data_IF_594222209042
#
_entry.id   IF_594222209042
#
_cell.length_a   1.000
_cell.length_b   1.000
_cell.length_c   1.000
_cell.angle_alpha   90.00
_cell.angle_beta   90.00
_cell.angle_gamma   90.00
#
_symmetry.space_group_name_H-M   'P 1'
#
loop_
_entity.id
_entity.type
_entity.pdbx_description
1 polymer ?
#
# COMPACT_ATOMS: atom_id res chain seq x y z
N UNK A 1 -14.61 53.37 -17.99
CA UNK A 1 -15.56 53.00 -19.04
C UNK A 1 -15.74 51.92 -18.19
N UNK A 2 -16.95 51.32 -18.48
CA UNK A 2 -17.68 49.96 -18.23
C UNK A 2 -16.82 48.94 -19.23
N UNK A 3 -17.01 47.30 -18.69
CA UNK A 3 -17.62 46.53 -18.35
C UNK A 3 -17.05 45.41 -16.93
N UNK A 4 -17.56 44.81 -16.18
CA UNK A 4 -18.35 44.41 -15.47
C UNK A 4 -18.47 42.45 -16.48
N UNK A 5 -18.69 41.27 -15.09
CA UNK A 5 -18.81 40.24 -15.61
C UNK A 5 -18.65 38.98 -14.42
N UNK A 6 -19.10 39.01 -13.33
CA UNK A 6 -19.14 38.15 -12.18
C UNK A 6 -19.76 37.27 -12.47
N UNK A 7 -19.62 35.86 -12.22
CA UNK A 7 -20.20 34.97 -12.08
C UNK A 7 -20.17 33.74 -11.20
N UNK A 8 -20.40 33.38 -10.17
CA UNK A 8 -19.83 32.10 -9.13
C UNK A 8 -21.29 31.36 -9.14
N UNK A 9 -20.89 29.56 -9.63
CA UNK A 9 -21.07 28.60 -8.65
C UNK A 9 -21.38 27.69 -9.12
N UNK A 10 -21.31 26.37 -8.08
CA UNK A 10 -20.83 24.97 -8.25
C UNK A 10 -22.32 24.31 -8.25
N UNK A 11 -22.36 23.14 -8.84
CA UNK A 11 -23.17 21.71 -8.98
C UNK A 11 -22.39 20.35 -8.87
N UNK A 12 -22.73 20.03 -7.92
CA UNK A 12 -22.41 18.27 -7.37
C UNK A 12 -23.39 17.37 -8.49
N UNK A 13 -22.78 16.36 -9.16
CA UNK A 13 -22.99 15.21 -9.04
C UNK A 13 -22.26 14.09 -8.83
N UNK A 14 -22.36 13.68 -7.85
CA UNK A 14 -22.00 11.76 -7.81
C UNK A 14 -22.37 11.12 -8.49
N UNK A 15 -22.23 10.22 -8.96
CA UNK A 15 -22.27 8.55 -8.99
C UNK A 15 -21.41 7.69 -9.20
N UNK A 16 -21.02 7.20 -8.08
CA UNK A 16 -20.57 6.23 -7.81
C UNK A 16 -21.23 4.36 -8.29
N UNK A 17 -20.72 3.83 -9.77
CA UNK A 17 -21.56 2.49 -9.86
C UNK A 17 -21.00 1.45 -9.68
N UNK A 18 -20.84 1.06 -8.48
CA UNK A 18 -19.76 0.14 -7.87
C UNK A 18 -21.22 -1.41 -8.55
N UNK A 19 -20.11 -2.86 -9.09
CA UNK A 19 -20.39 -3.80 -9.63
C UNK A 19 -21.55 -4.07 -8.63
N UNK A 20 -22.65 -4.82 -9.55
CA UNK A 20 -23.81 -6.11 -8.74
C UNK A 20 -23.45 -7.49 -8.88
N UNK A 21 -22.96 -8.25 -8.20
CA UNK A 21 -22.38 -9.38 -7.81
C UNK A 21 -23.45 -10.04 -7.24
N UNK A 22 -24.40 -10.24 -7.77
CA UNK A 22 -25.55 -11.54 -7.12
C UNK A 22 -25.37 -12.75 -6.63
N UNK A 23 -25.69 -13.31 -5.60
CA UNK A 23 -25.40 -14.71 -4.93
C UNK A 23 -27.37 -14.82 -4.45
N UNK A 24 -27.61 -16.44 -5.22
CA UNK A 24 -29.14 -16.76 -5.33
C UNK A 24 -29.22 -18.24 -6.60
N UNK A 25 -29.34 -19.44 -5.60
CA UNK A 25 -30.09 -20.57 -5.90
C UNK A 25 -29.35 -21.60 -6.81
N UNK A 26 -28.63 -22.42 -6.04
CA UNK A 26 -28.32 -23.52 -6.83
C UNK A 26 -29.38 -24.67 -6.20
N UNK A 27 -30.14 -24.94 -7.29
CA UNK A 27 -31.41 -25.59 -7.57
C UNK A 27 -31.15 -27.02 -6.51
N UNK A 28 -32.23 -27.64 -5.69
CA UNK A 28 -32.48 -28.77 -5.08
C UNK A 28 -33.52 -29.39 -5.43
N UNK A 29 -32.84 -30.84 -5.83
CA UNK A 29 -33.85 -31.64 -5.77
C UNK A 29 -33.00 -33.11 -6.33
N UNK A 30 -33.40 -34.59 -5.05
CA UNK A 30 -33.86 -35.55 -5.60
C UNK A 30 -34.26 -36.46 -4.75
N UNK A 31 -35.09 -37.09 -4.76
CA UNK A 31 -36.13 -37.23 -4.67
C UNK A 31 -36.34 -38.39 -2.92
N UNK A 32 -37.34 -38.77 -1.84
CA UNK A 32 -38.10 -39.62 -1.63
C UNK A 32 -37.25 -41.41 -1.73
N UNK A 33 -37.30 -41.86 -0.44
CA UNK A 33 -37.00 -43.18 -0.33
C UNK A 33 -37.35 -43.39 1.44
N UNK A 34 -38.86 -44.46 1.00
CA UNK A 34 -39.76 -44.55 2.29
C UNK A 34 -39.36 -46.19 2.45
N UNK A 35 -39.17 -46.37 4.18
CA UNK A 35 -39.49 -47.89 4.45
C UNK A 35 -38.25 -47.68 6.02
N UNK A 36 -38.58 -49.15 6.82
CA UNK A 36 -39.01 -48.61 7.98
C UNK A 36 -38.18 -49.57 9.06
N UNK A 37 -38.24 -49.66 10.27
CA UNK A 37 -38.13 -50.40 11.91
C UNK A 37 -37.30 -50.06 12.87
N UNK A 38 -37.76 -50.44 14.10
CA UNK A 38 -37.20 -49.45 15.34
C UNK A 38 -36.25 -50.59 16.02
N UNK A 39 -35.05 -50.35 16.55
CA UNK A 39 -34.60 -50.85 18.04
C UNK A 39 -33.54 -51.91 17.75
N UNK A 40 -32.31 -52.16 18.24
CA UNK A 40 -32.51 -51.63 19.59
C UNK A 40 -31.13 -50.66 20.23
N UNK A 41 -31.40 -50.37 21.20
CA UNK A 41 -30.20 -49.75 21.78
C UNK A 41 -28.61 -50.52 22.52
N UNK A 42 -27.73 -49.84 21.89
CA UNK A 42 -25.92 -50.41 21.78
C UNK A 42 -25.43 -49.05 22.65
N UNK A 43 -24.98 -49.20 23.90
CA UNK A 43 -24.24 -47.97 24.66
C UNK A 43 -23.03 -47.58 23.72
N UNK A 44 -22.66 -46.41 23.60
CA UNK A 44 -20.98 -46.03 22.90
C UNK A 44 -19.71 -46.43 23.71
N UNK A 45 -19.08 -47.31 22.94
CA UNK A 45 -17.35 -47.11 23.39
C UNK A 45 -16.83 -46.21 23.88
N UNK A 46 -16.30 -45.92 25.27
CA UNK A 46 -15.93 -44.69 25.13
C UNK A 46 -14.86 -44.60 24.81
N UNK A 47 -14.38 -43.95 23.45
CA UNK A 47 -13.25 -42.98 22.95
C UNK A 47 -12.23 -42.58 23.52
N UNK A 48 -11.60 -43.37 25.01
CA UNK A 48 -10.38 -42.62 25.42
C UNK A 48 -9.35 -42.44 24.25
N UNK A 49 -8.50 -40.99 23.51
CA UNK A 49 -7.61 -41.29 22.77
C UNK A 49 -7.25 -39.99 22.36
N UNK A 50 -8.38 -39.33 21.87
CA UNK A 50 -8.40 -38.31 20.80
C UNK A 50 -8.13 -36.69 21.14
N UNK A 51 -8.60 -36.41 22.18
CA UNK A 51 -8.41 -34.92 22.71
C UNK A 51 -6.97 -34.30 22.37
N UNK A 52 -6.15 -35.20 23.10
CA UNK A 52 -4.93 -34.58 23.30
C UNK A 52 -4.10 -34.47 21.58
N UNK A 53 -4.17 -35.14 20.73
CA UNK A 53 -3.76 -35.03 19.66
C UNK A 53 -5.06 -33.76 18.80
N UNK A 54 -5.75 -33.97 18.71
CA UNK A 54 -6.57 -33.19 18.34
C UNK A 54 -6.03 -31.62 19.09
N UNK A 55 -5.66 -31.47 20.33
CA UNK A 55 -5.78 -30.25 21.19
C UNK A 55 -4.44 -29.42 20.29
N UNK A 56 -3.57 -30.44 19.68
CA UNK A 56 -1.73 -30.44 19.37
C UNK A 56 -1.72 -29.52 17.82
N UNK A 57 -2.96 -30.44 17.37
CA UNK A 57 -3.66 -29.95 15.76
C UNK A 57 -4.31 -28.61 15.58
N UNK A 58 -4.77 -28.26 16.86
CA UNK A 58 -5.69 -27.14 16.54
C UNK A 58 -4.80 -26.02 17.52
N UNK A 59 -3.40 -26.48 18.38
CA UNK A 59 -2.77 -25.53 18.76
C UNK A 59 -1.63 -25.22 17.59
N UNK A 60 -1.21 -25.90 16.42
CA UNK A 60 -0.36 -25.91 15.27
C UNK A 60 -0.75 -25.04 14.28
N UNK A 61 -2.27 -24.96 14.06
CA UNK A 61 -3.02 -23.80 13.16
C UNK A 61 -3.13 -22.72 13.66
N UNK A 62 -3.38 -22.34 14.89
CA UNK A 62 -3.74 -21.38 15.61
C UNK A 62 -2.27 -20.41 15.19
N UNK A 63 -1.11 -20.91 15.60
CA UNK A 63 0.06 -20.07 15.28
C UNK A 63 0.64 -20.22 13.88
N UNK A 64 -0.58 -20.10 12.63
CA UNK A 64 0.01 -19.96 11.64
C UNK A 64 -1.20 -18.49 10.83
N UNK A 65 -2.31 -18.34 11.81
CA UNK A 65 -2.97 -17.58 11.39
C UNK A 65 -2.90 -16.26 12.44
N UNK A 66 -1.49 -15.59 12.67
CA UNK A 66 -1.01 -14.46 13.06
C UNK A 66 -1.27 -13.91 12.08
N UNK A 67 -1.92 -12.46 12.05
CA UNK A 67 -1.66 -11.43 10.68
C UNK A 67 -0.69 -10.60 11.20
N UNK A 68 0.20 -10.47 9.96
CA UNK A 68 1.26 -9.83 9.36
C UNK A 68 0.64 -8.22 9.04
N UNK A 69 0.52 -7.69 9.83
CA UNK A 69 -0.28 -6.26 9.72
C UNK A 69 1.23 -4.83 9.35
N UNK A 70 2.44 -5.50 9.79
CA UNK A 70 3.66 -4.88 9.33
C UNK A 70 3.90 -4.45 7.81
N UNK A 71 4.30 -5.43 7.28
CA UNK A 71 4.49 -5.44 5.92
C UNK A 71 3.91 -4.39 4.90
N UNK A 72 2.83 -4.27 5.10
CA UNK A 72 2.09 -3.56 3.89
C UNK A 72 1.98 -2.19 4.21
N UNK A 73 1.89 -1.46 5.71
CA UNK A 73 2.01 -0.25 5.97
C UNK A 73 3.58 0.15 5.97
N UNK A 74 4.29 -0.50 6.19
CA UNK A 74 5.80 -0.24 5.71
C UNK A 74 5.55 0.10 4.47
N UNK A 75 5.32 -0.77 3.50
CA UNK A 75 5.69 -0.30 1.84
C UNK A 75 4.61 0.68 1.39
N UNK A 76 3.50 1.28 1.93
CA UNK A 76 2.74 2.09 1.62
C UNK A 76 3.73 3.58 2.15
N UNK A 77 4.19 3.47 3.73
CA UNK A 77 5.09 4.61 4.44
C UNK A 77 6.02 4.81 3.17
N UNK A 78 6.75 3.64 2.48
CA UNK A 78 8.05 3.75 1.92
C UNK A 78 7.56 4.88 0.42
N UNK A 79 6.47 3.94 -0.48
CA UNK A 79 6.16 4.81 -1.16
C UNK A 79 5.67 6.22 -0.91
N UNK A 80 4.99 6.40 0.07
CA UNK A 80 4.90 7.76 0.44
C UNK A 80 6.18 8.56 0.58
N UNK A 81 6.76 7.97 0.87
CA UNK A 81 8.48 8.67 1.38
C UNK A 81 9.41 8.84 -0.01
N UNK A 82 8.61 7.79 -1.27
CA UNK A 82 10.00 8.26 -2.34
C UNK A 82 8.80 9.12 -3.23
N UNK A 83 7.98 9.58 -3.09
CA UNK A 83 6.85 10.18 -3.85
C UNK A 83 7.58 11.64 -3.35
N UNK A 84 7.82 11.90 -1.62
CA UNK A 84 8.41 13.14 -1.22
C UNK A 84 9.73 13.14 -1.32
N UNK A 85 10.54 11.94 -1.72
CA UNK A 85 11.87 12.59 -2.23
C UNK A 85 12.05 12.89 -3.80
N UNK A 86 11.41 12.32 -4.73
CA UNK A 86 10.65 13.08 -5.78
C UNK A 86 10.38 14.15 -6.26
N UNK A 87 9.40 14.95 -4.95
CA UNK A 87 8.87 16.24 -5.20
C UNK A 87 10.15 16.85 -4.91
N UNK A 88 11.27 16.55 -3.70
CA UNK A 88 12.37 17.39 -3.67
C UNK A 88 13.15 17.39 -4.72
N UNK A 89 13.45 16.22 -5.45
CA UNK A 89 14.50 16.27 -6.34
C UNK A 89 14.41 17.11 -7.80
N UNK A 90 12.52 17.06 -8.13
CA UNK A 90 12.33 18.11 -8.84
C UNK A 90 12.70 19.51 -8.78
N UNK A 91 12.35 19.83 -7.47
CA UNK A 91 12.72 21.27 -6.63
C UNK A 91 14.35 21.42 -7.02
N UNK A 92 15.29 19.98 -6.33
CA UNK A 92 16.61 20.51 -6.33
C UNK A 92 17.02 20.80 -8.24
N UNK A 93 16.91 19.92 -8.86
CA UNK A 93 17.09 20.13 -10.62
C UNK A 93 15.93 21.54 -11.13
N UNK A 94 15.23 22.38 -11.26
CA UNK A 94 14.58 23.53 -11.57
C UNK A 94 15.24 24.76 -10.49
N UNK A 95 16.33 24.33 -9.38
CA UNK A 95 17.07 25.32 -8.66
C UNK A 95 18.52 24.90 -9.36
N UNK A 96 19.20 24.27 -10.09
CA UNK A 96 20.44 24.03 -10.37
C UNK A 96 20.82 23.15 -8.99
N UNK A 97 20.47 22.77 -8.17
CA UNK A 97 20.87 22.25 -6.86
C UNK A 97 21.78 21.00 -7.17
N UNK A 98 22.92 21.24 -7.99
CA UNK A 98 22.95 19.87 -8.73
C UNK A 98 23.62 18.34 -7.71
N UNK A 99 24.03 18.88 -6.42
CA UNK A 99 24.59 18.21 -4.76
C UNK A 99 23.34 17.31 -4.50
N UNK A 100 22.49 18.42 -4.58
CA UNK A 100 20.59 18.01 -3.56
C UNK A 100 20.17 16.65 -4.51
N UNK A 101 20.21 17.02 -6.07
CA UNK A 101 19.30 16.11 -6.96
C UNK A 101 20.37 15.06 -6.69
N UNK A 102 21.54 14.67 -6.98
CA UNK A 102 22.17 13.66 -7.18
C UNK A 102 22.21 13.02 -6.04
N UNK A 103 21.82 13.63 -4.49
CA UNK A 103 21.66 12.93 -3.31
C UNK A 103 20.58 12.35 -3.18
N UNK A 104 19.73 13.06 -3.75
CA UNK A 104 18.13 12.27 -3.75
C UNK A 104 18.20 11.05 -4.90
N UNK A 105 19.13 10.91 -5.63
CA UNK A 105 18.54 10.20 -7.47
C UNK A 105 19.55 9.07 -5.99
N UNK A 106 20.72 8.76 -5.18
CA UNK A 106 21.40 7.72 -4.40
C UNK A 106 19.98 7.05 -3.76
N UNK A 107 19.45 8.03 -2.70
CA UNK A 107 18.79 7.13 -1.69
C UNK A 107 17.86 6.67 -2.46
N UNK A 108 17.05 7.03 -3.69
CA UNK A 108 16.01 6.24 -4.77
C UNK A 108 16.58 5.04 -5.09
N UNK A 109 17.87 4.82 -5.53
CA UNK A 109 18.49 3.65 -6.13
C UNK A 109 18.72 3.11 -5.05
N UNK A 110 19.53 3.21 -3.65
CA UNK A 110 19.72 2.59 -2.13
C UNK A 110 18.52 1.58 -1.77
N UNK A 111 17.51 2.90 -1.49
CA UNK A 111 16.53 2.12 -0.51
C UNK A 111 15.03 1.37 -1.45
N UNK A 112 14.80 2.58 -2.35
CA UNK A 112 13.87 2.08 -2.99
C UNK A 112 13.84 0.83 -3.77
N UNK A 113 12.39 -0.49 -3.89
CA UNK A 113 12.59 -1.55 -4.64
C UNK A 113 12.38 -1.44 -5.91
N UNK A 114 13.24 -2.18 -7.17
CA UNK A 114 13.21 -2.20 -8.15
C UNK A 114 12.05 -2.55 -8.38
N UNK A 115 11.03 -1.82 -8.54
CA UNK A 115 9.58 -2.41 -9.12
C UNK A 115 8.93 -0.72 -9.84
N UNK A 116 8.49 -1.36 -11.07
CA UNK A 116 8.09 0.03 -11.69
C UNK A 116 7.06 0.76 -10.81
N UNK A 117 6.22 0.10 -9.76
CA UNK A 117 5.49 1.31 -8.89
C UNK A 117 6.41 2.29 -8.37
N UNK A 118 7.62 2.25 -7.59
CA UNK A 118 8.31 2.80 -7.31
C UNK A 118 8.88 3.95 -8.27
N UNK A 119 9.72 2.91 -9.48
CA UNK A 119 10.04 4.09 -10.11
C UNK A 119 9.01 5.55 -10.55
N UNK A 120 7.74 4.75 -10.92
CA UNK A 120 6.80 5.38 -12.02
C UNK A 120 6.65 6.85 -10.71
N UNK A 121 6.60 6.34 -9.57
CA UNK A 121 6.13 7.32 -8.50
C UNK A 121 7.13 8.11 -8.04
N UNK A 122 8.16 7.93 -8.09
CA UNK A 122 9.56 8.80 -7.95
C UNK A 122 9.28 10.19 -9.01
N UNK A 123 9.40 9.26 -10.39
CA UNK A 123 9.33 10.30 -11.68
C UNK A 123 8.63 11.12 -12.24
N UNK A 124 7.30 10.63 -11.34
CA UNK A 124 5.98 11.74 -11.58
C UNK A 124 6.04 12.73 -10.49
N UNK A 125 6.60 12.20 -8.95
CA UNK A 125 6.78 13.41 -8.33
C UNK A 125 7.98 14.51 -8.36
N UNK A 126 8.85 13.77 -9.08
CA UNK A 126 10.09 14.81 -9.56
C UNK A 126 9.73 15.68 -10.73
N UNK A 127 8.48 15.50 -12.06
CA UNK A 127 8.24 16.45 -12.86
C UNK A 127 7.36 16.94 -11.84
N UNK A 128 6.41 16.53 -11.17
CA UNK A 128 5.96 17.50 -10.38
C UNK A 128 6.26 18.73 -9.67
N UNK A 129 7.39 18.26 -8.91
CA UNK A 129 8.04 19.33 -7.70
C UNK A 129 8.80 20.27 -8.91
N UNK A 130 9.64 20.06 -10.40
CA UNK A 130 9.71 20.92 -11.08
C UNK A 130 9.11 21.84 -11.57
N UNK A 131 8.12 21.37 -12.16
CA UNK A 131 6.99 22.20 -12.71
C UNK A 131 6.43 22.99 -11.25
N UNK A 132 6.06 22.99 -10.20
CA UNK A 132 6.05 23.35 -9.26
C UNK A 132 6.42 24.40 -8.91
N UNK A 133 8.11 24.23 -8.91
CA UNK A 133 8.98 25.51 -8.66
C UNK A 133 9.31 26.37 -9.46
N UNK A 134 9.03 26.09 -10.81
CA UNK A 134 9.18 26.83 -11.76
C UNK A 134 7.90 27.78 -12.05
N UNK A 135 6.73 26.92 -12.10
CA UNK A 135 5.73 27.65 -12.58
C UNK A 135 5.47 28.93 -11.55
N UNK A 136 5.75 28.50 -10.02
CA UNK A 136 5.28 29.35 -9.35
C UNK A 136 6.03 30.83 -8.43
N UNK A 137 6.89 30.94 -9.58
CA UNK A 137 8.12 31.45 -9.45
C UNK A 137 8.54 32.22 -8.00
N UNK A 138 8.70 30.93 -7.18
CA UNK A 138 9.68 31.16 -5.94
C UNK A 138 10.87 31.24 -6.26
N UNK A 139 11.50 31.84 -5.25
CA UNK A 139 13.23 31.53 -5.03
C UNK A 139 13.21 30.48 -4.26
N UNK A 140 14.27 29.62 -5.16
CA UNK A 140 14.98 28.15 -4.89
C UNK A 140 15.83 28.59 -3.21
N UNK A 141 14.72 27.72 -2.52
CA UNK A 141 16.04 27.67 -1.35
C UNK A 141 17.29 27.21 -1.37
N UNK A 142 17.30 27.65 0.18
CA UNK A 142 19.08 27.80 0.32
C UNK A 142 19.82 26.44 0.34
N UNK A 143 20.19 26.20 -0.14
CA UNK A 143 21.50 24.25 -1.08
C UNK A 143 21.22 23.52 0.03
N UNK A 144 21.47 24.26 1.56
CA UNK A 144 22.23 22.94 2.74
C UNK A 144 20.58 22.72 2.99
N UNK A 145 19.53 23.79 2.99
CA UNK A 145 18.22 23.19 3.80
C UNK A 145 17.46 22.47 2.70
N UNK A 146 17.57 22.42 1.29
CA UNK A 146 16.76 21.32 0.72
C UNK A 146 17.91 20.05 1.10
N UNK A 147 18.99 19.85 0.98
CA UNK A 147 19.80 18.94 1.60
C UNK A 147 19.14 18.38 3.20
N UNK A 148 19.00 19.37 3.64
CA UNK A 148 18.49 19.16 5.01
C UNK A 148 17.16 18.09 4.81
N UNK A 149 16.38 18.42 4.14
CA UNK A 149 14.71 18.17 3.64
C UNK A 149 15.27 16.96 3.38
N UNK A 150 15.76 16.29 2.28
CA UNK A 150 16.58 15.31 1.68
C UNK A 150 16.95 14.09 2.45
N UNK A 151 17.66 14.76 3.83
CA UNK A 151 18.05 13.91 4.79
C UNK A 151 17.10 13.14 5.76
N UNK A 152 16.37 14.61 6.04
CA UNK A 152 14.66 13.75 6.67
C UNK A 152 14.19 12.90 6.16
N UNK A 153 13.65 13.11 4.57
CA UNK A 153 13.02 11.93 3.89
C UNK A 153 13.89 11.00 4.01
N UNK A 154 15.30 10.79 4.04
CA UNK A 154 16.48 9.54 3.82
C UNK A 154 15.83 8.65 5.23
N UNK A 155 16.25 9.56 6.53
CA UNK A 155 15.62 8.85 7.86
C UNK A 155 14.16 7.90 7.62
N UNK A 156 12.96 8.56 7.10
CA UNK A 156 12.19 7.46 7.12
C UNK A 156 11.91 6.76 5.49
N UNK A 157 12.64 6.52 4.93
CA UNK A 157 13.22 5.91 3.70
C UNK A 157 13.45 4.59 4.24
N UNK A 158 14.80 4.88 5.04
CA UNK A 158 15.24 3.96 5.66
C UNK A 158 14.33 2.96 6.80
N UNK A 159 13.65 3.43 7.32
CA UNK A 159 12.40 3.03 8.17
C UNK A 159 11.31 2.06 7.76
N UNK A 160 11.10 2.39 6.60
CA UNK A 160 10.09 2.17 6.17
C UNK A 160 10.63 0.79 4.60
N UNK A 161 12.03 1.24 4.37
CA UNK A 161 12.34 0.34 2.83
C UNK A 161 13.65 0.11 3.30
N UNK A 162 13.73 -0.46 4.09
CA UNK A 162 15.40 -0.81 4.61
C UNK A 162 16.18 -1.72 2.90
N UNK A 163 17.40 -0.81 3.36
CA UNK A 163 18.37 -1.07 2.02
C UNK A 163 17.88 -2.70 1.17
N UNK A 164 17.91 -2.74 -0.11
CA UNK A 164 17.23 -3.90 -0.45
C UNK A 164 18.73 -4.60 -0.55
N UNK A 165 19.11 -6.19 0.24
CA UNK A 165 19.88 -6.97 0.34
C UNK A 165 19.68 -7.48 -1.51
N UNK A 166 21.37 -7.86 -1.46
CA UNK A 166 21.85 -8.08 -2.71
C UNK A 166 21.08 -9.73 -2.95
N UNK A 167 20.42 -9.50 -4.21
CA UNK A 167 19.78 -11.07 -4.58
C UNK A 167 21.53 -11.56 -4.45
N UNK A 168 21.30 -13.07 -3.69
CA UNK A 168 22.18 -14.01 -3.67
C UNK A 168 22.28 -14.94 -5.71
N UNK A 169 23.74 -14.59 -5.94
CA UNK A 169 23.68 -14.94 -7.62
C UNK A 169 24.13 -16.72 -7.16
#
# INVERSE_FOLDING_TARGET
MRRAGSAVSPEMAASRKAPETSPGAARRWLSAGSGPTIAPSGNPPRRKGNTLKLLTRLTLLLCLAAPLPALADDVDAGLAAVKQLGVLNGQALACAAKDAAAHAKMLMLAHAPKTARFGAAYEAATQEGYLAQTRAAVTCPEPKTLAGKIDEVAQRLRTALPAAQPAAK
#
